data_IF_223267684570
#
_entry.id   IF_223267684570
#
_cell.length_a   1.000
_cell.length_b   1.000
_cell.length_c   1.000
_cell.angle_alpha   90.00
_cell.angle_beta   90.00
_cell.angle_gamma   90.00
#
_symmetry.space_group_name_H-M   'P 1'
#
loop_
_entity.id
_entity.type
_entity.pdbx_description
1 polymer ?
#
# COMPACT_ATOMS: atom_id res chain seq x y z
N UNK A 1 4.90 -9.71 -14.82
CA UNK A 1 5.15 -9.00 -13.97
C UNK A 1 4.13 -8.33 -13.05
N UNK A 2 4.25 -8.09 -11.66
CA UNK A 2 3.29 -8.62 -10.71
C UNK A 2 3.63 -6.71 -9.29
N UNK A 3 2.68 -6.68 -9.39
CA UNK A 3 2.44 -5.78 -7.99
C UNK A 3 0.93 -6.12 -7.17
N UNK A 4 0.77 -5.28 -6.46
CA UNK A 4 -0.49 -5.20 -5.46
C UNK A 4 -1.56 -4.41 -5.60
N UNK A 5 -2.90 -4.99 -5.67
CA UNK A 5 -4.04 -4.16 -5.20
C UNK A 5 -4.42 -4.09 -4.00
N UNK A 6 -5.48 -2.88 -3.39
CA UNK A 6 -5.95 -3.10 -2.04
C UNK A 6 -7.12 -4.31 -1.88
N UNK A 7 -7.50 -4.66 -0.67
CA UNK A 7 -8.51 -5.75 -0.97
C UNK A 7 -8.70 -5.14 0.67
N UNK A 8 -10.36 -5.33 0.72
CA UNK A 8 -10.93 -4.34 1.63
C UNK A 8 -11.68 -5.63 2.10
N UNK A 9 -11.00 -6.66 3.20
CA UNK A 9 -11.22 -8.03 4.06
C UNK A 9 -13.01 -7.78 4.69
N UNK A 10 -13.18 -6.59 5.17
CA UNK A 10 -14.34 -5.96 5.89
C UNK A 10 -14.60 -4.81 5.66
N UNK A 11 -15.21 -4.37 6.58
CA UNK A 11 -15.99 -2.79 6.29
C UNK A 11 -15.18 -1.97 7.49
N UNK A 12 -14.28 -2.70 8.26
CA UNK A 12 -13.63 -2.11 9.31
C UNK A 12 -12.52 -0.92 8.61
N UNK A 13 -12.13 -1.11 7.85
CA UNK A 13 -11.40 -0.42 6.77
C UNK A 13 -11.82 1.28 7.10
N UNK A 14 -13.36 1.35 6.54
CA UNK A 14 -13.87 2.70 6.97
C UNK A 14 -13.81 3.62 7.88
N UNK A 15 -13.83 2.63 8.98
CA UNK A 15 -13.58 3.45 10.30
C UNK A 15 -11.79 3.54 10.96
N UNK A 16 -10.96 2.69 10.30
CA UNK A 16 -9.39 2.98 10.52
C UNK A 16 -9.03 4.37 10.16
N UNK A 17 -9.12 4.28 8.80
CA UNK A 17 -8.07 5.11 8.32
C UNK A 17 -9.07 6.49 8.14
N UNK A 18 -8.39 7.93 7.98
CA UNK A 18 -9.28 8.80 7.68
C UNK A 18 -9.26 8.82 5.94
N UNK A 19 -8.80 8.67 5.00
CA UNK A 19 -9.19 8.14 3.65
C UNK A 19 -8.87 6.70 3.47
N UNK A 20 -9.95 5.67 3.76
CA UNK A 20 -9.55 4.66 3.24
C UNK A 20 -9.67 3.82 1.49
N UNK A 21 -9.24 3.14 1.29
CA UNK A 21 -8.86 2.98 -0.04
C UNK A 21 -10.16 1.93 -0.35
N UNK A 22 -10.89 2.28 -1.68
CA UNK A 22 -11.85 0.72 -1.98
C UNK A 22 -10.60 -0.06 -2.61
N UNK A 23 -11.53 -1.55 -2.11
CA UNK A 23 -10.93 -2.89 -2.93
C UNK A 23 -10.42 -1.98 -4.35
N UNK A 24 -9.32 -3.05 -5.24
CA UNK A 24 -9.09 -3.30 -6.27
C UNK A 24 -8.20 -2.07 -6.71
N UNK A 25 -7.44 -1.43 -5.76
CA UNK A 25 -7.25 -0.18 -6.30
C UNK A 25 -5.11 -0.35 -6.24
N UNK A 26 -4.62 -0.27 -7.32
CA UNK A 26 -2.61 -0.67 -7.76
C UNK A 26 -2.47 0.20 -6.14
N UNK A 27 -1.46 -0.71 -5.37
CA UNK A 27 -1.08 -0.33 -4.19
C UNK A 27 0.26 -0.26 -3.95
N UNK A 28 1.40 0.70 -3.36
CA UNK A 28 2.56 0.34 -2.90
C UNK A 28 2.97 0.22 -1.50
N UNK A 29 3.85 0.33 -0.60
CA UNK A 29 3.70 0.70 0.70
C UNK A 29 3.58 1.65 1.16
N UNK A 30 3.87 3.12 0.45
CA UNK A 30 3.19 4.22 0.34
C UNK A 30 4.25 4.74 2.07
N UNK A 31 5.26 4.28 2.43
CA UNK A 31 6.13 4.71 3.61
C UNK A 31 6.52 6.34 3.16
N UNK A 32 7.00 6.67 2.00
CA UNK A 32 7.50 7.85 1.96
C UNK A 32 6.96 9.11 2.46
N UNK A 33 5.15 9.01 2.88
CA UNK A 33 4.45 9.89 3.89
C UNK A 33 4.77 10.08 4.75
N UNK A 34 5.28 9.27 5.76
CA UNK A 34 6.20 9.15 7.20
C UNK A 34 7.37 9.61 7.11
N UNK A 35 8.19 9.80 6.03
CA UNK A 35 9.49 10.10 6.36
C UNK A 35 9.96 11.22 7.20
N UNK A 36 9.10 12.32 7.39
CA UNK A 36 9.48 13.09 8.08
C UNK A 36 8.53 13.26 9.62
N UNK A 37 7.42 12.21 9.77
CA UNK A 37 6.92 12.04 10.95
C UNK A 37 7.63 11.85 12.52
N UNK A 38 7.28 12.28 13.65
CA UNK A 38 7.92 11.56 14.92
C UNK A 38 6.56 11.11 15.41
N UNK A 39 6.55 11.32 17.21
CA UNK A 39 5.81 10.64 17.74
C UNK A 39 4.54 11.51 17.91
N UNK A 40 4.69 12.92 17.89
CA UNK A 40 3.31 13.81 17.94
C UNK A 40 2.81 13.28 16.65
N UNK A 41 2.91 12.79 15.51
CA UNK A 41 2.16 12.82 14.48
C UNK A 41 1.14 11.55 14.58
N UNK A 42 1.70 10.53 15.29
CA UNK A 42 1.35 9.18 15.52
C UNK A 42 -0.07 9.39 16.47
N UNK A 43 -1.07 9.92 15.93
CA UNK A 43 -2.11 9.98 16.74
C UNK A 43 -4.02 9.18 15.97
N UNK A 44 -4.27 9.08 16.58
CA UNK A 44 -5.98 8.48 16.07
C UNK A 44 -5.51 7.42 15.17
N UNK A 45 -6.00 7.60 13.71
CA UNK A 45 -6.32 7.71 12.27
C UNK A 45 -5.30 7.36 11.61
N UNK A 46 -4.28 8.40 12.14
CA UNK A 46 -3.02 9.00 11.38
C UNK A 46 -2.30 7.68 11.72
N UNK A 47 -2.04 7.49 13.45
CA UNK A 47 -1.19 6.48 13.84
C UNK A 47 -2.03 4.83 13.16
N UNK A 48 -2.71 4.59 12.56
CA UNK A 48 -3.37 3.61 11.97
C UNK A 48 -2.50 3.42 10.64
N UNK A 49 -2.95 4.45 9.83
CA UNK A 49 -2.17 4.66 8.61
C UNK A 49 -0.88 4.36 8.73
N UNK A 50 -0.14 5.35 9.53
CA UNK A 50 1.48 4.72 9.55
C UNK A 50 1.52 3.11 9.99
N UNK A 51 0.98 2.64 10.90
CA UNK A 51 1.17 1.22 10.96
C UNK A 51 1.30 0.51 10.52
N UNK A 52 -0.37 0.41 9.71
CA UNK A 52 -0.42 -0.79 9.19
C UNK A 52 -0.72 -0.57 7.51
N UNK A 53 -0.62 0.63 7.07
CA UNK A 53 -2.08 1.61 5.92
C UNK A 53 -0.89 0.93 4.91
N UNK A 54 -1.47 0.39 3.55
CA UNK A 54 -0.57 0.92 2.43
C UNK A 54 -1.35 1.49 1.62
N UNK A 55 -0.42 2.45 0.52
CA UNK A 55 -1.16 3.59 -0.14
C UNK A 55 -1.54 3.17 -1.58
N UNK A 56 -2.61 3.73 -2.05
CA UNK A 56 -3.42 3.09 -3.11
C UNK A 56 -2.62 4.58 -4.25
N UNK A 57 -2.21 4.48 -5.34
CA UNK A 57 -1.37 5.19 -6.14
C UNK A 57 -2.89 5.79 -6.72
N UNK A 58 -3.98 5.38 -7.21
CA UNK A 58 -4.99 6.03 -7.45
C UNK A 58 -5.90 7.04 -6.89
N UNK A 59 -6.19 6.39 -5.61
CA UNK A 59 -7.15 7.43 -4.73
C UNK A 59 -6.55 8.22 -3.43
N UNK A 60 -4.99 7.46 -3.37
CA UNK A 60 -4.39 8.24 -2.34
C UNK A 60 -4.84 7.60 -0.63
N UNK A 61 -5.47 6.51 -1.01
CA UNK A 61 -6.28 6.15 0.75
C UNK A 61 -5.84 4.80 0.96
N UNK A 62 -5.85 4.18 1.89
CA UNK A 62 -5.02 3.37 2.63
C UNK A 62 -5.59 2.02 2.71
N UNK A 63 -5.33 0.80 2.70
CA UNK A 63 -5.77 -0.32 3.20
C UNK A 63 -4.82 -1.33 4.07
N UNK A 64 -5.49 -1.92 4.91
CA UNK A 64 -4.96 -2.63 5.20
C UNK A 64 -4.07 -4.33 5.51
N UNK A 65 -4.76 -4.46 3.98
CA UNK A 65 -4.59 -5.52 2.99
C UNK A 65 -4.04 -5.32 1.53
N UNK A 66 -3.25 -6.07 1.07
CA UNK A 66 -3.22 -6.48 -0.64
C UNK A 66 -3.25 -7.34 -0.90
N UNK A 67 -3.18 -7.65 -2.03
CA UNK A 67 -3.26 -8.75 -3.10
C UNK A 67 -2.00 -9.31 -4.15
N UNK A 68 -1.53 -9.97 -4.26
CA UNK A 68 -0.27 -9.45 -5.48
C UNK A 68 -0.85 -10.31 -6.90
N UNK A 69 -1.08 -8.99 -7.65
CA UNK A 69 -2.20 -9.46 -8.87
C UNK A 69 -0.40 -9.44 -9.86
N UNK A 70 -0.98 -9.87 -10.95
CA UNK A 70 -0.05 -9.02 -12.30
C UNK A 70 -0.23 -8.22 -12.77
N UNK A 71 0.42 -7.47 -13.30
CA UNK A 71 0.24 -5.79 -13.82
C UNK A 71 1.13 -6.03 -15.46
N UNK A 72 0.10 -5.36 -16.35
CA UNK A 72 0.90 -5.18 -17.93
C UNK A 72 1.92 -4.07 -17.58
N UNK A 73 2.70 -3.85 -18.45
CA UNK A 73 3.14 -2.72 -18.94
C UNK A 73 3.02 -1.54 -19.22
N UNK A 74 1.72 -1.53 -19.76
CA UNK A 74 0.67 -0.58 -19.90
C UNK A 74 0.50 0.23 -18.65
N UNK A 75 0.21 -0.68 -17.57
CA UNK A 75 -0.74 0.06 -16.58
C UNK A 75 0.59 0.45 -15.64
N UNK A 76 1.78 -0.11 -16.13
CA UNK A 76 2.50 0.28 -14.54
C UNK A 76 3.32 1.63 -15.25
N UNK A 77 3.14 1.71 -16.72
CA UNK A 77 3.73 3.18 -17.22
C UNK A 77 3.10 4.22 -16.31
N UNK A 78 1.05 4.33 -16.79
CA UNK A 78 0.48 5.21 -16.61
C UNK A 78 0.25 5.34 -15.01
N UNK A 79 0.54 3.84 -13.84
CA UNK A 79 0.94 4.12 -12.49
C UNK A 79 2.30 4.95 -12.46
N UNK A 80 3.39 4.97 -13.21
CA UNK A 80 4.48 5.67 -12.61
C UNK A 80 4.12 7.25 -12.62
N UNK A 81 3.17 7.20 -14.05
CA UNK A 81 2.98 8.86 -14.37
C UNK A 81 1.78 9.20 -13.04
N UNK A 82 1.52 8.34 -12.54
CA UNK A 82 0.28 8.73 -11.77
C UNK A 82 0.78 9.38 -10.50
N UNK A 83 1.77 8.50 -10.04
CA UNK A 83 2.29 8.75 -8.92
C UNK A 83 3.25 10.00 -8.88
N UNK A 84 4.15 9.92 -10.03
CA UNK A 84 5.13 11.33 -10.25
C UNK A 84 3.92 12.45 -10.16
N UNK A 85 3.18 12.43 -10.76
CA UNK A 85 2.36 13.80 -10.84
C UNK A 85 1.54 14.24 -9.18
N UNK A 86 1.14 12.98 -8.18
CA UNK A 86 0.71 12.79 -6.94
C UNK A 86 1.82 13.63 -6.57
N UNK A 87 3.22 13.41 -6.39
CA UNK A 87 4.25 13.89 -6.01
C UNK A 87 4.49 15.50 -6.35
N UNK A 88 4.18 15.45 -6.98
CA UNK A 88 4.24 17.22 -7.63
C UNK A 88 2.81 17.77 -7.00
N UNK A 89 1.87 17.75 -7.30
CA UNK A 89 0.89 17.99 -6.27
C UNK A 89 0.94 18.39 -4.80
N UNK A 90 0.86 17.00 -4.33
CA UNK A 90 0.68 16.97 -2.44
C UNK A 90 2.31 16.77 -2.03
N UNK A 91 3.33 16.62 -2.42
CA UNK A 91 4.50 15.95 -1.68
C UNK A 91 5.89 16.62 -2.13
N UNK A 92 5.08 18.11 -2.50
CA UNK A 92 6.58 18.92 -2.72
C UNK A 92 7.61 18.34 -3.81
N UNK A 93 7.32 18.09 -4.90
CA UNK A 93 8.13 17.62 -6.33
C UNK A 93 8.17 18.73 -6.73
N UNK A 94 9.67 19.05 -7.32
CA UNK A 94 9.52 20.61 -8.10
C UNK A 94 8.56 20.20 -9.86
N UNK A 95 8.81 18.97 -9.83
CA UNK A 95 8.27 19.15 -10.96
C UNK A 95 8.23 17.74 -11.33
N UNK A 96 7.73 17.08 -12.86
CA UNK A 96 7.46 15.62 -13.62
C UNK A 96 8.69 15.01 -13.42
N UNK A 97 10.10 15.93 -13.95
CA UNK A 97 10.89 15.26 -14.28
C UNK A 97 12.04 15.22 -13.02
N UNK A 98 11.61 15.92 -11.92
CA UNK A 98 12.48 15.20 -10.43
C UNK A 98 11.57 14.34 -10.08
N UNK A 99 9.72 14.02 -10.22
CA UNK A 99 9.03 13.31 -9.47
C UNK A 99 9.49 11.44 -10.15
N UNK A 100 9.54 11.74 -11.11
CA UNK A 100 9.49 10.35 -11.91
C UNK A 100 10.48 9.06 -11.60
N UNK A 101 12.00 9.61 -11.05
CA UNK A 101 12.24 8.30 -11.03
C UNK A 101 11.71 8.18 -9.59
N UNK A 102 11.73 8.94 -9.10
CA UNK A 102 11.45 8.74 -7.32
C UNK A 102 10.27 7.62 -7.50
N UNK A 103 9.08 8.05 -8.41
CA UNK A 103 7.62 7.00 -8.29
C UNK A 103 8.13 6.05 -8.78
N UNK A 104 9.13 5.88 -9.64
CA UNK A 104 9.35 4.59 -10.05
C UNK A 104 10.36 3.58 -9.50
N UNK A 105 11.01 4.46 -8.54
CA UNK A 105 11.94 3.40 -7.60
C UNK A 105 10.57 3.42 -6.91
N UNK A 106 9.66 3.49 -6.14
CA UNK A 106 8.83 3.61 -5.20
C UNK A 106 7.85 2.13 -5.63
N UNK A 107 7.76 2.15 -6.79
CA UNK A 107 6.58 1.40 -7.44
C UNK A 107 7.67 -0.21 -7.75
N UNK A 108 8.81 0.24 -8.16
CA UNK A 108 9.74 -0.63 -8.17
C UNK A 108 10.10 -1.95 -6.85
N UNK A 109 10.36 -0.61 -5.63
CA UNK A 109 10.59 -1.66 -4.62
C UNK A 109 9.14 -2.58 -4.32
N UNK A 110 7.62 -2.01 -4.46
CA UNK A 110 6.65 -3.02 -4.11
C UNK A 110 6.92 -4.28 -5.04
N UNK A 111 7.12 -4.11 -6.63
CA UNK A 111 7.44 -4.85 -7.74
C UNK A 111 8.15 -6.24 -7.18
N UNK A 112 9.43 -5.51 -6.81
CA UNK A 112 10.55 -6.62 -6.16
C UNK A 112 9.69 -7.64 -5.53
N UNK A 113 9.49 -6.82 -4.38
CA UNK A 113 8.88 -7.85 -3.04
C UNK A 113 7.71 -8.82 -3.57
N UNK A 114 6.60 -8.25 -4.70
CA UNK A 114 5.82 -9.20 -4.85
C UNK A 114 6.02 -10.29 -6.08
N UNK A 115 7.48 -9.99 -6.76
CA UNK A 115 7.73 -10.89 -7.94
C UNK A 115 7.82 -12.57 -6.89
N UNK A 116 8.12 -12.43 -5.29
CA UNK A 116 8.74 -13.67 -4.67
C UNK A 116 7.13 -14.49 -4.09
N UNK A 117 6.49 -13.95 -4.49
CA UNK A 117 4.48 -14.38 -3.95
C UNK A 117 4.33 -14.46 -5.45
N UNK A 118 3.09 -15.61 -5.11
CA UNK A 118 2.36 -16.40 -6.25
C UNK A 118 1.08 -15.46 -6.08
N UNK A 119 0.64 -15.72 -7.32
CA UNK A 119 -0.88 -14.00 -7.59
C UNK A 119 -1.68 -14.23 -6.52
N UNK A 120 -2.60 -13.66 -5.93
CA UNK A 120 -3.62 -13.28 -4.69
C UNK A 120 -3.27 -14.15 -3.56
N UNK A 121 -1.39 -13.84 -2.96
CA UNK A 121 -0.79 -13.94 -1.63
C UNK A 121 -0.96 -12.43 -1.25
N UNK A 122 -1.75 -12.27 0.19
CA UNK A 122 -2.15 -11.42 0.89
C UNK A 122 -1.08 -11.13 1.73
N UNK A 123 -0.81 -9.68 1.55
CA UNK A 123 0.38 -9.02 1.69
C UNK A 123 0.00 -7.91 3.10
N UNK A 124 0.49 -7.72 4.18
CA UNK A 124 0.53 -6.73 5.52
C UNK A 124 1.61 -5.87 5.88
N UNK A 125 1.72 -4.96 6.02
CA UNK A 125 2.57 -4.02 6.15
C UNK A 125 2.70 -3.93 8.09
N UNK A 126 3.56 -3.58 8.54
CA UNK A 126 4.00 -3.10 9.80
C UNK A 126 4.76 -2.04 9.95
N UNK A 127 4.74 -0.74 10.50
CA UNK A 127 5.37 0.40 10.83
C UNK A 127 5.71 0.24 11.96
N UNK A 128 7.04 0.60 12.71
CA UNK A 128 7.30 1.23 13.72
C UNK A 128 8.37 2.41 13.37
N UNK A 129 7.98 3.27 14.36
CA UNK A 129 9.27 4.71 14.45
C UNK A 129 9.80 4.58 15.16
N UNK A 130 11.37 4.30 15.00
CA UNK A 130 12.42 4.34 16.02
C UNK A 130 13.33 5.60 15.97
N UNK A 131 13.96 5.17 16.58
CA UNK A 131 15.35 6.61 16.79
C UNK A 131 16.36 6.96 15.57
N UNK A 132 16.36 5.57 13.97
CA UNK A 132 17.03 5.89 13.45
C UNK A 132 15.43 6.27 12.21
N UNK A 133 14.80 5.80 12.44
CA UNK A 133 13.75 6.62 11.53
C UNK A 133 12.92 5.27 11.74
N UNK A 134 12.11 5.21 10.36
CA UNK A 134 10.95 4.35 10.10
C UNK A 134 11.17 3.05 9.86
N UNK A 135 10.94 2.13 10.17
CA UNK A 135 11.07 0.70 10.10
C UNK A 135 9.82 -0.14 9.60
N UNK A 136 10.14 -0.92 8.44
CA UNK A 136 8.76 -1.39 7.79
C UNK A 136 9.13 -3.09 7.85
N UNK A 137 8.13 -4.02 8.30
CA UNK A 137 8.37 -5.06 8.03
C UNK A 137 6.50 -5.59 7.76
N UNK A 138 7.05 -6.85 6.58
CA UNK A 138 6.28 -7.61 5.68
C UNK A 138 5.80 -9.11 5.98
N UNK A 139 4.49 -9.08 6.18
CA UNK A 139 3.98 -10.39 6.63
C UNK A 139 3.10 -10.50 5.14
N UNK A 140 3.22 -11.73 5.02
CA UNK A 140 2.39 -12.73 4.07
C UNK A 140 1.56 -13.93 4.07
N UNK A 141 0.59 -14.16 3.15
CA UNK A 141 -0.23 -15.28 3.63
C UNK A 141 -0.62 -15.46 2.26
N UNK A 142 -0.11 -17.51 2.00
CA UNK A 142 -0.04 -18.08 1.00
C UNK A 142 -2.24 -17.77 0.29
N UNK A 143 -2.16 -17.74 -0.64
CA UNK A 143 -3.93 -17.51 -1.42
C UNK A 143 -4.85 -18.73 -0.60
N UNK A 144 -4.32 -19.98 -0.23
CA UNK A 144 -5.16 -20.73 0.52
C UNK A 144 -5.55 -20.42 1.77
N UNK A 145 -4.45 -19.86 2.18
CA UNK A 145 -4.88 -19.24 3.80
C UNK A 145 -5.61 -17.97 4.01
N UNK A 146 -5.64 -16.86 2.72
CA UNK A 146 -6.07 -15.85 2.56
C UNK A 146 -7.39 -15.92 2.44
N UNK A 147 -7.98 -17.13 1.78
CA UNK A 147 -9.59 -17.77 1.06
C UNK A 147 -10.04 -18.04 2.69
N UNK A 148 -9.47 -18.69 3.33
CA UNK A 148 -10.18 -19.60 4.63
C UNK A 148 -10.08 -18.50 5.70
N UNK A 149 -8.91 -17.44 5.58
CA UNK A 149 -9.55 -16.49 6.88
C UNK A 149 -10.70 -15.39 5.92
N UNK A 150 -10.60 -15.34 5.23
CA UNK A 150 -11.80 -14.53 4.01
C UNK A 150 -13.17 -15.33 4.40
N UNK A 151 -12.99 -16.75 4.52
CA UNK A 151 -14.29 -17.33 5.02
C UNK A 151 -14.94 -17.11 6.40
N UNK A 152 -13.71 -17.18 7.30
CA UNK A 152 -14.13 -16.54 8.79
C UNK A 152 -14.48 -15.78 9.10
N UNK A 153 -14.37 -14.51 8.07
CA UNK A 153 -14.46 -12.93 8.46
C UNK A 153 -15.58 -12.81 8.39
N UNK A 154 -16.06 -13.57 7.11
CA UNK A 154 -17.53 -13.25 6.76
C UNK A 154 -18.46 -13.73 7.15
N UNK A 155 -18.44 -14.83 8.18
CA UNK A 155 -19.25 -16.08 9.21
C UNK A 155 -19.39 -17.24 7.67
N UNK A 156 -18.48 -17.24 6.42
CA UNK A 156 -18.67 -18.33 5.53
C UNK A 156 -19.71 -18.36 4.60
N UNK A 157 -19.18 -19.16 4.48
CA UNK A 157 -20.03 -19.77 3.43
C UNK A 157 -19.00 -20.62 2.79
N UNK A 158 -19.77 -21.68 2.49
CA UNK A 158 -19.06 -22.30 2.29
C UNK A 158 -19.08 -22.52 1.03
#
# INVERSE_FOLDING_TARGET
>A
MKLARTLRLDISDENVYEQPAPSGEWAISGGFEFSNWTEADLKGKARQAFTNGWYSIESGGRASFVGVCNITEAELEQLQQTLAQTFVEFYGAPDIDAAYPVACEEIDQMRTMCEDFEENTLLMVSRTLTELGVEETYRSRAPQEASLEAFAVHGGYE
#
